data_IF_886540452881
#
_entry.id   IF_886540452881
#
_cell.length_a   1.000
_cell.length_b   1.000
_cell.length_c   1.000
_cell.angle_alpha   90.00
_cell.angle_beta   90.00
_cell.angle_gamma   90.00
#
_symmetry.space_group_name_H-M   'P 1'
#
loop_
_entity.id
_entity.type
_entity.pdbx_description
1 polymer ?
#
# COMPACT_ATOMS: atom_id res chain seq x y z
N UNK A 1 -5.23 16.11 10.51
CA UNK A 1 -3.92 16.04 9.65
C UNK A 1 -3.57 14.61 9.75
N UNK A 2 -3.76 13.93 8.43
CA UNK A 2 -3.01 12.51 7.93
C UNK A 2 -2.21 12.74 7.76
N UNK A 3 -0.80 11.98 7.98
CA UNK A 3 0.43 12.08 7.10
C UNK A 3 0.67 10.59 6.52
N UNK A 4 1.05 10.39 5.23
CA UNK A 4 1.56 9.27 4.63
C UNK A 4 2.73 9.10 4.24
N UNK A 5 3.28 8.17 4.27
CA UNK A 5 4.72 8.06 4.08
C UNK A 5 5.12 6.38 3.07
N UNK A 6 5.78 6.91 1.89
CA UNK A 6 5.84 5.94 1.20
C UNK A 6 7.47 5.15 1.65
N UNK A 7 7.25 4.58 2.27
CA UNK A 7 8.65 2.98 2.65
C UNK A 7 9.28 2.80 1.53
N UNK A 8 8.36 2.16 0.60
CA UNK A 8 8.66 1.54 -0.54
C UNK A 8 7.74 1.77 -1.67
N UNK A 9 8.71 2.07 -3.00
CA UNK A 9 7.78 2.09 -3.87
C UNK A 9 7.86 1.32 -5.28
N UNK A 10 9.03 0.18 -4.71
CA UNK A 10 9.45 -0.78 -5.60
C UNK A 10 8.02 -2.06 -5.57
N UNK A 11 7.87 -2.95 -6.68
CA UNK A 11 7.06 -3.92 -7.17
C UNK A 11 7.67 -4.76 -7.69
N UNK A 12 7.29 -5.98 -7.61
CA UNK A 12 7.59 -7.22 -8.97
C UNK A 12 8.45 -7.86 -8.98
N UNK A 13 8.99 -9.23 -8.88
CA UNK A 13 10.13 -9.93 -8.66
C UNK A 13 11.70 -9.17 -8.60
N UNK A 14 11.92 -8.99 -9.82
CA UNK A 14 13.39 -8.18 -10.07
C UNK A 14 13.38 -7.11 -9.23
N UNK A 15 12.51 -5.55 -9.07
CA UNK A 15 12.41 -4.83 -8.24
C UNK A 15 12.50 -5.26 -6.69
N UNK A 16 11.72 -6.37 -6.32
CA UNK A 16 12.16 -6.89 -5.24
C UNK A 16 13.40 -7.84 -4.45
N UNK A 17 13.75 -8.20 -5.32
CA UNK A 17 15.23 -8.98 -5.28
C UNK A 17 16.22 -8.36 -5.46
N UNK A 18 16.33 -6.80 -5.92
CA UNK A 18 17.22 -6.39 -6.12
C UNK A 18 17.37 -4.95 -5.30
N UNK A 19 16.35 -5.18 -4.42
CA UNK A 19 16.12 -3.95 -3.44
C UNK A 19 16.45 -2.23 -4.32
N UNK A 20 16.42 -2.50 -5.77
CA UNK A 20 16.40 -1.57 -6.58
C UNK A 20 15.61 0.22 -6.02
N UNK A 21 14.06 -0.18 -5.69
CA UNK A 21 13.21 0.31 -4.72
C UNK A 21 12.91 -0.49 -3.69
N UNK A 22 13.15 0.03 -2.13
CA UNK A 22 12.27 -0.81 -1.21
C UNK A 22 11.11 -1.13 -1.37
N UNK A 23 10.37 -2.46 -1.31
CA UNK A 23 8.83 -2.68 -0.80
C UNK A 23 8.86 -3.35 0.42
N UNK A 24 8.51 -1.41 1.14
CA UNK A 24 8.56 -1.62 2.42
C UNK A 24 6.98 -0.80 2.41
N UNK A 25 6.15 -0.78 1.18
CA UNK A 25 5.31 -0.12 1.53
C UNK A 25 4.33 0.85 1.92
N UNK A 26 3.19 1.48 3.07
CA UNK A 26 2.69 2.40 3.08
C UNK A 26 2.88 2.72 4.68
N UNK A 27 2.83 3.44 5.27
CA UNK A 27 2.86 4.64 6.86
C UNK A 27 1.71 5.43 6.83
N UNK A 28 0.66 5.07 7.14
CA UNK A 28 -0.38 6.33 7.63
C UNK A 28 -0.26 6.22 8.75
N UNK A 29 -0.43 7.80 9.15
CA UNK A 29 -0.32 8.47 10.63
C UNK A 29 -1.88 9.44 10.69
N UNK A 30 -2.89 9.56 11.19
CA UNK A 30 -3.66 9.97 11.33
C UNK A 30 -3.88 9.87 12.89
N UNK A 31 -3.15 9.94 14.09
CA UNK A 31 -3.41 9.89 15.32
C UNK A 31 -3.55 8.40 15.34
N UNK A 32 -3.84 7.45 14.60
CA UNK A 32 -3.81 6.00 14.33
C UNK A 32 -2.25 5.42 13.54
N UNK A 33 -1.36 4.47 14.12
CA UNK A 33 -0.56 3.99 13.14
C UNK A 33 -0.39 2.94 12.67
N UNK A 34 -0.79 3.10 11.07
CA UNK A 34 -1.01 1.57 10.23
C UNK A 34 0.21 1.49 9.14
N UNK A 35 0.72 0.23 9.56
CA UNK A 35 1.47 0.27 8.22
C UNK A 35 0.55 -0.92 7.10
N UNK A 36 1.22 -0.61 5.52
CA UNK A 36 0.18 -1.20 4.54
C UNK A 36 1.50 -2.02 4.16
N UNK A 37 1.42 -3.32 3.58
CA UNK A 37 2.35 -4.42 2.66
C UNK A 37 3.38 -4.07 3.50
N UNK A 38 3.77 -4.07 4.55
CA UNK A 38 5.30 -4.20 5.03
C UNK A 38 6.00 -5.68 4.26
N UNK A 39 6.51 -5.21 3.32
CA UNK A 39 7.47 -5.87 2.28
C UNK A 39 9.12 -5.84 2.39
N UNK A 40 9.84 -6.37 1.89
CA UNK A 40 11.26 -6.34 2.05
C UNK A 40 12.10 -4.71 2.06
N UNK A 41 12.67 -4.35 2.79
CA UNK A 41 13.18 -3.36 2.76
C UNK A 41 12.06 -2.37 4.24
N UNK A 42 10.88 -2.87 4.68
CA UNK A 42 10.39 -1.35 5.59
C UNK A 42 11.07 -1.23 6.94
N UNK A 43 11.88 -2.56 7.49
CA UNK A 43 12.54 -2.25 8.63
C UNK A 43 13.39 -0.89 8.42
N UNK A 44 14.27 -0.93 7.18
CA UNK A 44 15.13 0.21 6.72
C UNK A 44 14.48 1.12 6.52
N UNK A 45 13.31 1.26 5.80
CA UNK A 45 12.59 2.70 5.81
C UNK A 45 12.14 2.82 6.92
N UNK A 46 11.46 2.47 7.61
CA UNK A 46 11.40 2.90 9.12
C UNK A 46 12.01 3.42 10.02
N UNK A 47 13.41 2.78 9.73
CA UNK A 47 14.61 3.61 10.80
C UNK A 47 14.89 4.83 10.10
N UNK A 48 15.14 5.25 8.57
CA UNK A 48 15.39 5.82 7.35
C UNK A 48 14.66 7.09 8.08
N UNK A 49 13.03 6.87 8.42
CA UNK A 49 12.13 7.62 8.27
C UNK A 49 11.58 8.16 9.86
N UNK A 50 12.91 7.62 11.02
CA UNK A 50 12.32 7.83 11.97
C UNK A 50 10.95 7.30 12.97
N UNK A 51 10.31 6.02 12.37
CA UNK A 51 9.41 5.65 12.87
C UNK A 51 9.48 4.52 13.66
N UNK A 52 9.40 4.67 14.45
CA UNK A 52 9.57 3.92 16.00
C UNK A 52 8.51 2.50 15.68
N UNK A 53 9.03 1.33 14.89
CA UNK A 53 7.73 -0.08 14.98
C UNK A 53 7.14 -0.78 16.07
N UNK A 54 7.77 0.22 17.19
CA UNK A 54 6.67 -0.40 18.49
C UNK A 54 5.50 0.68 19.07
N UNK A 55 5.17 1.30 17.72
CA UNK A 55 4.63 2.50 18.03
C UNK A 55 3.21 2.14 16.52
N UNK A 56 3.81 1.00 15.92
CA UNK A 56 2.86 0.84 15.04
C UNK A 56 1.64 0.37 15.25
N UNK A 57 0.27 0.80 15.41
CA UNK A 57 -0.69 0.49 16.06
C UNK A 57 -1.93 -1.14 14.87
N UNK A 58 -1.46 -0.74 14.07
CA UNK A 58 -2.45 -1.87 13.32
C UNK A 58 -0.99 -1.82 11.83
N UNK A 59 -1.25 -3.56 11.22
CA UNK A 59 -0.68 -4.04 10.17
C UNK A 59 -1.74 -4.29 9.04
N UNK A 60 -1.66 -4.15 8.05
CA UNK A 60 -2.73 -4.34 7.02
C UNK A 60 -2.35 -5.03 5.87
N UNK A 61 -2.20 -6.05 5.10
CA UNK A 61 -1.63 -7.07 4.15
C UNK A 61 -2.96 -7.05 3.00
N UNK A 62 -2.46 -7.05 1.85
CA UNK A 62 -3.10 -6.68 0.37
C UNK A 62 -3.71 -8.52 0.24
N UNK A 63 -2.06 -9.24 0.17
CA UNK A 63 -2.36 -10.32 -0.48
C UNK A 63 -0.44 -10.97 -0.18
N UNK A 64 -0.76 -12.11 -0.13
CA UNK A 64 0.25 -13.16 -0.14
C UNK A 64 1.31 -13.41 -0.81
N UNK A 65 2.13 -12.22 -1.27
CA UNK A 65 3.12 -11.94 -2.00
C UNK A 65 4.46 -11.44 -0.98
N UNK A 66 5.42 -12.28 -1.39
CA UNK A 66 6.80 -11.73 -0.11
C UNK A 66 7.04 -10.12 -0.65
N UNK A 67 6.70 -9.77 -1.77
CA UNK A 67 7.36 -8.24 -1.88
C UNK A 67 5.83 -7.13 -0.70
N UNK A 68 4.82 -8.00 -0.15
CA UNK A 68 3.53 -7.73 0.25
C UNK A 68 3.52 -7.80 1.96
N UNK A 69 4.35 -9.04 2.30
CA UNK A 69 4.48 -9.28 3.62
C UNK A 69 5.45 -9.90 4.27
N UNK A 70 6.39 -10.23 3.43
CA UNK A 70 7.70 -10.69 4.43
C UNK A 70 8.61 -9.69 5.42
N UNK A 71 8.39 -8.52 6.18
CA UNK A 71 9.03 -8.13 7.31
C UNK A 71 7.34 -8.16 8.06
N UNK A 72 6.46 -8.31 8.02
CA UNK A 72 5.40 -8.25 8.93
C UNK A 72 5.59 -9.07 10.16
N UNK A 73 5.95 -10.30 10.31
CA UNK A 73 6.02 -10.76 11.77
C UNK A 73 6.81 -10.34 12.49
N UNK A 74 8.40 -9.65 11.87
CA UNK A 74 9.66 -8.71 12.63
C UNK A 74 8.62 -7.62 13.08
N UNK A 75 7.93 -6.75 12.19
CA UNK A 75 6.70 -6.19 12.93
C UNK A 75 6.14 -6.07 14.02
N UNK A 76 5.20 -7.10 13.94
CA UNK A 76 4.56 -8.01 15.22
C UNK A 76 5.27 -7.99 16.28
N UNK A 77 6.39 -8.59 16.15
CA UNK A 77 7.22 -8.91 17.60
C UNK A 77 7.67 -6.82 18.34
N UNK A 78 8.16 -6.15 17.25
CA UNK A 78 7.96 -4.67 17.17
C UNK A 78 7.12 -4.46 18.21
N UNK A 79 5.65 -4.43 17.36
CA UNK A 79 4.06 -3.72 17.87
C UNK A 79 4.25 -4.70 19.63
N UNK A 80 4.39 -5.58 20.08
CA UNK A 80 3.86 -6.60 20.63
C UNK A 80 4.89 -6.12 22.24
N UNK A 81 6.53 -5.80 21.79
CA UNK A 81 7.50 -5.33 22.58
C UNK A 81 7.09 -4.23 23.68
N UNK A 82 7.45 -4.86 24.85
CA UNK A 82 7.22 -4.08 26.16
C UNK A 82 5.89 -3.40 26.76
N UNK A 83 4.74 -3.98 25.83
CA UNK A 83 3.49 -4.00 26.62
C UNK A 83 3.14 -5.45 27.48
N UNK A 84 2.23 -4.61 28.17
CA UNK A 84 1.35 -5.58 29.42
C UNK A 84 0.55 -6.45 28.79
N UNK A 85 0.15 -7.34 27.66
CA UNK A 85 -0.87 -7.82 27.41
C UNK A 85 -1.07 -7.62 26.03
N UNK A 86 -2.14 -8.28 25.56
CA UNK A 86 -2.12 -8.03 23.39
C UNK A 86 -2.40 -6.65 23.27
N UNK A 87 -1.55 -6.68 22.27
CA UNK A 87 -1.72 -4.98 21.22
C UNK A 87 -1.40 -5.66 20.04
N UNK A 88 -1.86 -4.34 19.15
CA UNK A 88 -1.99 -4.54 17.69
C UNK A 88 -2.95 -5.07 17.11
N UNK A 89 -3.25 -4.28 16.08
CA UNK A 89 -4.25 -5.29 15.08
C UNK A 89 -3.49 -5.68 13.39
N UNK A 90 -4.06 -6.49 13.28
CA UNK A 90 -3.77 -7.17 11.51
C UNK A 90 -5.44 -7.32 11.24
N UNK A 91 -5.27 -6.92 9.71
CA UNK A 91 -6.50 -7.33 8.91
C UNK A 91 -5.43 -8.06 7.77
N UNK A 92 -5.78 -8.80 7.44
CA UNK A 92 -5.64 -9.44 6.25
C UNK A 92 -6.10 -10.75 5.15
N UNK A 93 -6.03 -10.53 4.41
CA UNK A 93 -7.29 -12.04 3.46
C UNK A 93 -6.64 -13.47 4.10
N UNK A 94 -7.31 -14.49 3.82
CA UNK A 94 -7.40 -15.81 3.62
C UNK A 94 -6.25 -16.42 3.55
N UNK A 95 -6.02 -16.06 2.56
CA UNK A 95 -4.06 -16.39 1.64
C UNK A 95 -3.39 -16.03 3.27
N UNK A 96 -3.30 -14.99 3.76
CA UNK A 96 -2.46 -14.58 4.23
C UNK A 96 -2.24 -15.47 5.86
N UNK A 97 -3.43 -15.59 6.32
CA UNK A 97 -3.61 -16.01 7.44
C UNK A 97 -3.74 -17.57 7.45
N UNK A 98 -4.60 -18.33 6.92
CA UNK A 98 -4.98 -19.15 6.64
C UNK A 98 -4.16 -19.86 5.71
N UNK A 99 -3.93 -19.82 4.33
CA UNK A 99 -3.49 -19.93 3.36
C UNK A 99 -4.46 -20.57 2.74
N UNK A 100 -4.36 -21.10 1.43
CA UNK A 100 -4.83 -21.41 0.83
C UNK A 100 -4.45 -22.37 -0.98
N UNK A 101 -4.78 -23.42 -0.89
CA UNK A 101 -3.69 -24.22 -1.64
C UNK A 101 -2.36 -24.28 -1.41
N UNK A 102 -2.21 -23.93 -2.47
CA UNK A 102 -1.05 -23.46 -2.85
C UNK A 102 0.22 -21.80 -1.90
N UNK A 103 -0.95 -21.30 -1.99
CA UNK A 103 -0.42 -20.14 -1.69
C UNK A 103 -0.62 -19.97 0.37
N UNK A 104 0.79 -19.34 0.68
CA UNK A 104 0.83 -18.70 2.47
C UNK A 104 0.64 -19.95 3.13
N UNK A 105 0.17 -20.33 4.49
CA UNK A 105 -0.63 -18.50 5.17
C UNK A 105 1.12 -17.78 5.30
N UNK A 106 1.21 -16.68 5.23
CA UNK A 106 2.27 -16.13 5.08
C UNK A 106 2.56 -15.36 6.39
N UNK A 107 1.62 -15.52 7.78
CA UNK A 107 1.78 -14.80 8.84
C UNK A 107 1.39 -16.12 9.88
N UNK A 108 2.26 -16.97 10.21
CA UNK A 108 2.54 -17.73 11.33
C UNK A 108 1.56 -17.75 12.21
N UNK A 109 0.74 -18.81 12.81
CA UNK A 109 -0.01 -18.64 13.67
C UNK A 109 0.25 -18.26 15.45
N UNK A 110 1.47 -18.54 15.64
CA UNK A 110 2.61 -17.67 16.67
C UNK A 110 2.66 -16.46 16.41
N UNK A 111 2.68 -15.86 15.45
CA UNK A 111 2.41 -14.13 15.68
C UNK A 111 1.14 -13.50 15.58
N UNK A 112 0.50 -14.30 14.84
CA UNK A 112 -1.32 -14.20 15.03
C UNK A 112 -1.63 -14.12 16.35
N UNK A 113 -1.21 -15.00 17.06
CA UNK A 113 -1.39 -15.20 18.62
C UNK A 113 -0.99 -14.26 19.81
N UNK A 114 -0.02 -13.47 19.01
CA UNK A 114 0.61 -12.16 20.05
C UNK A 114 -0.42 -10.95 20.02
N UNK A 115 -0.71 -11.15 18.59
CA UNK A 115 -1.91 -9.63 18.74
C UNK A 115 -2.91 -9.85 19.53
N UNK A 116 -3.28 -8.28 19.51
CA UNK A 116 -4.81 -8.09 20.57
C UNK A 116 -6.01 -8.33 19.74
N UNK A 117 -5.69 -8.50 18.23
CA UNK A 117 -6.88 -8.43 17.21
C UNK A 117 -6.17 -8.88 15.76
N UNK A 118 -6.95 -9.92 15.19
CA UNK A 118 -6.53 -10.63 14.20
C UNK A 118 -8.12 -10.50 13.59
N UNK A 119 -7.96 -9.56 12.44
CA UNK A 119 -9.27 -9.63 11.21
C UNK A 119 -8.81 -10.02 10.30
N UNK A 120 -9.81 -11.35 9.61
CA UNK A 120 -9.70 -11.94 8.49
C UNK A 120 -10.76 -10.77 7.98
N UNK A 121 -10.20 -10.73 6.70
CA UNK A 121 -10.98 -9.62 6.00
C UNK A 121 -11.29 -10.12 4.43
N UNK A 122 -12.36 -9.72 3.64
CA UNK A 122 -12.77 -9.91 2.72
C UNK A 122 -13.19 -8.60 2.08
N UNK A 123 -13.69 -8.56 0.75
CA UNK A 123 -13.82 -7.49 0.18
C UNK A 123 -15.25 -6.65 0.74
N UNK A 124 -15.25 -5.65 0.90
CA UNK A 124 -17.15 -5.05 1.90
C UNK A 124 -16.58 -5.18 3.17
N UNK A 125 -15.90 -5.68 3.48
CA UNK A 125 -15.62 -5.61 4.99
C UNK A 125 -15.43 -4.24 5.59
N UNK A 126 -16.08 -3.95 6.57
CA UNK A 126 -15.55 -2.52 6.71
C UNK A 126 -14.74 -2.98 8.48
N UNK A 127 -13.89 -2.49 8.71
CA UNK A 127 -13.26 -2.20 9.93
C UNK A 127 -13.15 -0.77 10.96
N UNK A 128 -12.74 -0.62 12.14
CA UNK A 128 -12.09 0.22 12.99
C UNK A 128 -11.05 -0.12 13.51
N UNK A 129 -10.19 1.39 12.97
CA UNK A 129 -8.92 1.59 13.92
C UNK A 129 -8.70 2.83 14.38
N UNK A 130 -8.75 2.69 15.40
CA UNK A 130 -8.82 4.28 16.38
C UNK A 130 -9.94 5.22 15.44
N UNK A 131 -9.69 6.08 14.86
CA UNK A 131 -10.79 7.23 14.43
C UNK A 131 -10.54 6.90 13.14
N UNK A 132 -10.05 5.89 12.77
CA UNK A 132 -9.61 5.59 10.99
C UNK A 132 -11.17 4.85 10.93
N UNK A 133 -12.33 4.37 9.85
CA UNK A 133 -12.91 3.95 9.48
C UNK A 133 -12.31 3.26 7.89
N UNK A 134 -12.24 1.90 7.88
CA UNK A 134 -11.25 1.81 6.63
C UNK A 134 -12.64 0.63 6.47
N UNK A 135 -12.70 0.03 4.91
CA UNK A 135 -13.32 -0.70 4.31
C UNK A 135 -12.38 -1.72 3.17
N UNK A 136 -12.09 -3.05 3.48
CA UNK A 136 -11.46 -4.01 2.08
C UNK A 136 -12.42 -3.77 0.87
N UNK A 137 -11.72 -3.68 0.02
CA UNK A 137 -11.61 -3.28 -1.63
C UNK A 137 -11.42 -4.79 -2.54
N UNK A 138 -12.17 -5.15 -3.57
CA UNK A 138 -11.91 -6.32 -4.57
C UNK A 138 -10.49 -5.88 -4.68
N UNK A 139 -9.48 -7.19 -5.32
CA UNK A 139 -8.35 -6.89 -6.83
C UNK A 139 -8.79 -8.22 -7.35
N UNK A 140 -7.98 -8.11 -8.44
CA UNK A 140 -8.40 -9.47 -9.23
C UNK A 140 -6.43 -9.91 -9.47
N UNK A 141 -5.65 -10.61 -8.67
CA UNK A 141 -4.82 -11.03 -8.72
C UNK A 141 -4.41 -12.13 -8.68
N UNK A 142 -3.09 -13.09 -9.30
CA UNK A 142 -3.09 -14.17 -9.24
C UNK A 142 -3.04 -14.97 -7.37
N UNK A 143 -2.99 -14.00 -6.57
CA UNK A 143 -3.83 -14.38 -4.93
C UNK A 143 -5.44 -14.07 -5.27
N UNK A 144 -5.66 -15.60 -5.02
CA UNK A 144 -7.44 -15.14 -4.88
C UNK A 144 -8.41 -14.60 -3.84
N UNK A 145 -7.30 -14.49 -2.90
CA UNK A 145 -7.85 -13.59 -1.96
C UNK A 145 -7.06 -12.18 -1.81
N UNK A 146 -6.47 -11.66 -2.99
CA UNK A 146 -6.02 -10.44 -2.62
C UNK A 146 -7.17 -9.39 -2.48
N UNK A 147 -6.53 -7.93 -1.66
CA UNK A 147 -7.90 -7.20 -1.71
C UNK A 147 -6.93 -5.65 -1.98
N UNK A 148 -7.69 -4.70 -1.77
CA UNK A 148 -6.68 -2.87 -1.04
C UNK A 148 -7.86 -2.50 -0.60
N UNK A 149 -7.36 -1.27 -0.31
CA UNK A 149 -8.33 -0.89 0.96
C UNK A 149 -8.73 0.78 1.11
N UNK A 150 -9.52 1.36 1.69
CA UNK A 150 -10.10 2.31 1.58
C UNK A 150 -9.88 2.82 3.48
N UNK A 151 -9.39 4.34 3.60
CA UNK A 151 -9.22 4.86 4.39
C UNK A 151 -10.49 6.03 4.84
N UNK A 152 -11.45 5.93 5.89
CA UNK A 152 -11.42 7.85 5.77
C UNK A 152 -10.94 7.66 7.16
N UNK A 153 -10.07 9.33 6.99
CA UNK A 153 -9.39 9.53 7.66
C UNK A 153 -9.92 11.04 7.93
N UNK A 154 -9.55 11.88 9.20
CA UNK A 154 -9.92 12.95 9.41
C UNK A 154 -9.34 14.42 8.07
N UNK A 155 -9.10 14.04 6.83
CA UNK A 155 -8.30 14.59 6.44
C UNK A 155 -8.93 14.29 4.80
N UNK A 156 -10.15 13.62 4.90
CA UNK A 156 -10.74 12.98 3.72
C UNK A 156 -10.43 11.28 3.25
N UNK A 157 -10.60 10.91 2.21
CA UNK A 157 -10.87 9.46 1.78
C UNK A 157 -9.04 9.36 0.85
N UNK A 158 -8.51 8.60 1.68
CA UNK A 158 -7.10 7.80 1.30
C UNK A 158 -7.67 6.37 0.53
N UNK A 159 -7.21 6.17 -1.17
CA UNK A 159 -7.85 4.76 -1.15
C UNK A 159 -6.15 3.88 -2.15
N UNK A 160 -6.35 2.96 -1.90
CA UNK A 160 -4.87 2.32 -1.82
C UNK A 160 -5.69 0.98 -2.81
N UNK A 161 -5.59 1.03 -4.21
CA UNK A 161 -5.60 -0.45 -5.02
C UNK A 161 -4.21 -0.54 -5.18
N UNK A 162 -4.20 -1.94 -4.84
CA UNK A 162 -3.24 -2.83 -4.62
C UNK A 162 -3.44 -3.86 -5.79
N UNK A 163 -2.01 -4.36 -5.84
CA UNK A 163 -2.32 -5.77 -6.89
C UNK A 163 -3.14 -5.83 -7.72
N UNK A 164 -3.48 -5.43 -9.17
CA UNK A 164 -4.46 -5.86 -9.92
C UNK A 164 -4.83 -5.92 -10.76
N UNK A 165 -6.14 -6.40 -12.07
CA UNK A 165 -5.80 -5.90 -12.93
C UNK A 165 -7.47 -4.88 -13.42
N UNK A 166 -7.04 -4.45 -14.06
CA UNK A 166 -8.36 -3.33 -14.31
C UNK A 166 -9.53 -3.59 -14.67
N UNK A 167 -10.41 -3.69 -13.38
CA UNK A 167 -11.90 -4.11 -13.62
C UNK A 167 -12.87 -3.21 -13.06
N UNK A 168 -13.94 -2.92 -13.83
CA UNK A 168 -15.14 -1.54 -13.33
C UNK A 168 -15.20 -1.86 -12.33
N UNK A 169 -15.54 -2.85 -11.32
CA UNK A 169 -16.13 -3.18 -10.05
C UNK A 169 -14.68 -3.11 -8.62
N UNK A 170 -13.31 -3.03 -9.35
CA UNK A 170 -12.26 -2.47 -8.37
C UNK A 170 -12.22 -0.70 -8.49
N UNK A 171 -12.84 -0.27 -9.87
CA UNK A 171 -13.12 1.23 -10.10
C UNK A 171 -14.20 1.70 -9.26
N UNK A 172 -15.19 1.36 -9.17
CA UNK A 172 -16.64 1.69 -8.68
C UNK A 172 -16.13 1.56 -6.98
N UNK A 173 -15.29 0.48 -6.33
CA UNK A 173 -14.95 0.25 -5.03
C UNK A 173 -14.11 1.65 -4.36
N UNK A 174 -13.76 1.94 -5.28
CA UNK A 174 -12.71 3.32 -4.95
C UNK A 174 -13.23 4.80 -5.02
N UNK A 175 -14.16 4.87 -5.86
CA UNK A 175 -15.54 5.94 -6.20
C UNK A 175 -15.42 7.19 -4.85
N UNK A 176 -14.77 8.58 -5.27
CA UNK A 176 -14.74 9.58 -4.49
C UNK A 176 -13.39 9.15 -3.26
N UNK A 177 -12.21 8.80 -3.86
CA UNK A 177 -11.38 8.99 -2.68
C UNK A 177 -10.93 10.12 -3.29
N UNK A 178 -10.12 11.02 -2.49
CA UNK A 178 -9.41 12.16 -2.14
C UNK A 178 -7.96 12.23 -2.81
N UNK A 179 -7.94 11.07 -2.14
CA UNK A 179 -6.06 10.49 -2.75
C UNK A 179 -6.28 9.28 -2.98
N UNK A 180 -5.89 8.97 -4.56
CA UNK A 180 -5.86 7.40 -5.18
C UNK A 180 -4.20 7.23 -5.31
N UNK A 181 -3.75 5.68 -4.64
CA UNK A 181 -2.96 5.35 -4.52
C UNK A 181 -3.01 3.90 -5.36
N UNK A 182 -1.88 3.52 -6.61
CA UNK A 182 -1.89 2.77 -7.58
C UNK A 182 -1.03 1.61 -7.56
N UNK A 183 -1.31 0.47 -7.26
CA UNK A 183 0.11 -0.06 -7.66
C UNK A 183 0.12 -0.33 -9.38
N UNK A 184 1.15 0.08 -9.95
CA UNK A 184 1.36 0.42 -10.74
C UNK A 184 2.40 -0.04 -11.81
N UNK A 185 2.26 -1.81 -11.82
CA UNK A 185 4.08 -2.60 -12.33
C UNK A 185 4.42 -1.76 -13.33
N UNK A 186 3.50 -1.66 -14.47
CA UNK A 186 3.77 -1.74 -16.17
C UNK A 186 3.69 -0.52 -16.76
N UNK A 187 5.09 0.37 -17.22
CA UNK A 187 4.45 1.32 -18.29
C UNK A 187 3.78 1.28 -18.98
N UNK A 188 3.64 1.68 -20.01
CA UNK A 188 3.48 2.32 -21.43
C UNK A 188 3.45 1.31 -22.03
N UNK A 189 2.51 0.56 -22.93
CA UNK A 189 2.38 -0.27 -23.83
C UNK A 189 3.27 -1.58 -23.79
N UNK A 190 2.97 -1.78 -22.28
CA UNK A 190 3.42 -3.19 -21.41
C UNK A 190 2.87 -3.75 -20.22
N UNK A 191 1.44 -4.27 -21.06
CA UNK A 191 0.59 -4.92 -20.22
C UNK A 191 1.16 -5.70 -19.72
N UNK A 192 0.70 -6.69 -18.58
CA UNK A 192 0.53 -8.26 -18.47
C UNK A 192 -0.68 -8.70 -17.37
N UNK A 193 -1.22 -9.74 -17.39
CA UNK A 193 -2.12 -10.26 -16.72
C UNK A 193 -1.91 -10.01 -15.36
N UNK A 194 -3.08 -9.71 -14.32
CA UNK A 194 -2.72 -9.22 -12.92
C UNK A 194 -2.09 -7.92 -12.57
N UNK A 195 -1.60 -6.88 -13.23
CA UNK A 195 -1.07 -6.08 -12.63
C UNK A 195 -1.39 -4.64 -13.73
N UNK A 196 -1.74 -3.57 -12.97
CA UNK A 196 -2.01 -2.67 -13.51
C UNK A 196 -0.61 -1.89 -14.30
N UNK A 197 -0.81 -1.26 -15.99
CA UNK A 197 -0.34 -0.42 -16.37
C UNK A 197 -0.62 1.06 -16.09
N UNK A 198 0.45 2.03 -16.51
CA UNK A 198 0.02 3.36 -16.99
C UNK A 198 -1.37 3.41 -17.43
N UNK A 199 -1.72 2.76 -19.05
CA UNK A 199 -2.69 3.01 -19.61
C UNK A 199 -4.06 2.85 -18.50
N UNK A 200 -4.10 1.66 -17.71
CA UNK A 200 -4.75 1.00 -16.82
C UNK A 200 -4.95 1.87 -15.49
N UNK A 201 -3.85 2.51 -14.59
CA UNK A 201 -4.01 3.74 -13.92
C UNK A 201 -4.89 4.89 -14.60
N UNK A 202 -4.40 5.38 -16.18
CA UNK A 202 -5.16 6.68 -16.42
C UNK A 202 -6.84 6.26 -16.35
N UNK A 203 -7.20 5.39 -16.70
CA UNK A 203 -8.42 4.79 -16.56
C UNK A 203 -9.07 5.16 -15.33
N UNK A 204 -8.19 4.70 -14.29
CA UNK A 204 -8.66 4.77 -13.03
C UNK A 204 -8.75 6.15 -12.53
N UNK A 205 -7.81 6.80 -12.81
CA UNK A 205 -7.37 8.31 -12.68
C UNK A 205 -9.10 9.15 -12.69
N UNK A 206 -9.30 9.11 -14.05
CA UNK A 206 -10.28 9.43 -15.32
C UNK A 206 -11.96 9.16 -14.36
N UNK A 207 -11.67 7.67 -13.91
CA UNK A 207 -13.03 7.79 -13.71
C UNK A 207 -13.00 7.94 -12.15
N UNK A 208 -11.95 8.51 -11.69
CA UNK A 208 -12.86 8.37 -9.92
C UNK A 208 -12.29 10.07 -9.57
N UNK A 209 -11.36 10.60 -10.44
CA UNK A 209 -11.28 12.44 -10.37
C UNK A 209 -10.77 12.67 -8.95
N UNK A 210 -10.00 12.33 -8.52
CA UNK A 210 -9.06 12.55 -6.93
C UNK A 210 -8.34 13.62 -7.22
N UNK A 211 -7.85 14.35 -6.40
CA UNK A 211 -7.27 15.50 -6.21
C UNK A 211 -5.55 15.41 -6.53
N UNK A 212 -5.08 14.17 -5.80
CA UNK A 212 -3.93 13.31 -6.02
C UNK A 212 -4.15 12.01 -6.33
N UNK A 213 -3.63 11.84 -7.89
CA UNK A 213 -3.13 9.99 -8.00
C UNK A 213 -2.00 9.74 -7.73
N UNK A 214 -1.53 9.07 -7.49
CA UNK A 214 0.36 8.36 -6.59
C UNK A 214 0.28 7.31 -7.21
N UNK A 215 0.87 6.64 -8.46
CA UNK A 215 1.86 5.83 -8.68
C UNK A 215 2.71 5.18 -7.78
N UNK A 216 2.82 3.83 -7.27
CA UNK A 216 3.60 2.90 -6.69
C UNK A 216 3.88 1.42 -7.04
N UNK A 217 4.12 0.72 -6.17
CA UNK A 217 4.73 -0.65 -6.46
C UNK A 217 4.95 -0.38 -8.17
N UNK A 218 6.34 0.31 -8.54
CA UNK A 218 6.77 0.23 -9.52
C UNK A 218 7.67 -0.72 -9.78
N UNK A 219 7.27 -1.85 -10.97
CA UNK A 219 8.05 -2.73 -11.51
C UNK A 219 9.63 -2.07 -12.54
N UNK A 220 10.31 -3.12 -12.93
CA UNK A 220 11.40 -2.67 -13.30
C UNK A 220 11.53 -1.53 -14.61
N UNK A 221 10.72 -2.84 -15.71
CA UNK A 221 10.37 -1.93 -16.50
C UNK A 221 10.04 -0.14 -16.46
N UNK A 222 8.87 -0.32 -15.46
CA UNK A 222 8.38 0.86 -15.15
C UNK A 222 9.54 2.21 -14.77
N UNK A 223 10.57 1.35 -13.74
CA UNK A 223 11.88 2.36 -13.38
C UNK A 223 12.84 3.13 -14.90
N UNK A 224 12.80 2.10 -15.63
CA UNK A 224 13.44 1.97 -16.39
C UNK A 224 13.17 3.18 -17.41
N UNK A 225 11.49 3.01 -18.36
CA UNK A 225 10.80 3.89 -19.05
C UNK A 225 10.43 5.24 -18.40
N UNK A 226 11.29 5.38 -17.14
CA UNK A 226 10.83 6.81 -16.57
C UNK A 226 9.57 7.11 -16.06
N UNK A 227 9.26 6.93 -14.05
CA UNK A 227 8.13 7.07 -13.63
C UNK A 227 7.83 8.20 -13.95
N UNK A 228 8.53 9.18 -13.74
CA UNK A 228 8.24 10.94 -14.40
C UNK A 228 7.19 11.52 -15.05
N UNK A 229 7.36 10.35 -16.31
CA UNK A 229 7.45 10.80 -17.43
C UNK A 229 5.75 9.53 -17.59
N UNK A 230 5.71 8.62 -17.02
CA UNK A 230 4.49 7.99 -16.89
C UNK A 230 3.34 8.90 -16.47
N UNK A 231 3.80 9.38 -15.31
CA UNK A 231 2.85 9.77 -14.50
C UNK A 231 2.39 11.12 -15.17
N UNK A 232 3.44 12.24 -15.95
CA UNK A 232 3.09 13.12 -16.63
C UNK A 232 1.96 12.76 -17.86
N UNK A 233 2.00 11.85 -18.41
CA UNK A 233 1.29 11.14 -19.27
C UNK A 233 0.02 11.23 -18.81
N UNK A 234 -0.14 10.08 -17.63
CA UNK A 234 -1.57 10.61 -16.98
C UNK A 234 -2.46 11.75 -16.86
N UNK A 235 -1.37 12.65 -16.36
CA UNK A 235 -1.73 13.90 -16.01
C UNK A 235 -2.28 14.44 -17.82
N UNK A 236 -1.62 14.16 -18.54
CA UNK A 236 -1.80 15.13 -19.73
C UNK A 236 -3.31 14.60 -20.19
N UNK A 237 -3.30 13.56 -19.96
CA UNK A 237 -4.52 12.40 -20.64
C UNK A 237 -5.64 12.85 -20.38
N UNK A 238 -5.88 12.72 -18.93
CA UNK A 238 -7.02 13.02 -17.49
C UNK A 238 -7.20 14.46 -17.37
N UNK A 239 -6.44 15.43 -17.38
CA UNK A 239 -6.14 16.61 -16.29
C UNK A 239 -6.11 15.94 -14.67
N UNK A 240 -6.13 15.08 -14.51
CA UNK A 240 -5.63 14.31 -12.43
C UNK A 240 -4.50 15.19 -12.30
N UNK A 241 -3.79 15.55 -11.31
CA UNK A 241 -2.67 15.83 -10.96
C UNK A 241 -2.22 14.45 -10.41
N UNK A 242 -0.87 13.96 -10.96
CA UNK A 242 -0.56 12.27 -10.93
C UNK A 242 1.02 12.74 -10.61
N UNK A 243 1.11 11.85 -10.01
CA UNK A 243 2.90 11.76 -9.61
C UNK A 243 3.23 10.13 -9.21
N UNK A 244 4.32 10.08 -10.02
CA UNK A 244 4.89 8.44 -9.75
C UNK A 244 5.56 8.48 -8.03
N UNK A 245 5.46 7.88 -7.00
CA UNK A 245 5.82 8.00 -5.49
C UNK A 245 7.83 7.83 -5.57
N UNK A 246 8.17 8.18 -5.07
CA UNK A 246 9.79 7.74 -4.70
C UNK A 246 9.62 7.17 -2.92
N UNK A 247 10.50 6.37 -2.93
CA UNK A 247 10.85 5.94 -1.15
C UNK A 247 11.22 7.11 -0.23
N UNK A 248 10.50 7.27 0.49
CA UNK A 248 10.16 7.61 1.65
C UNK A 248 10.23 9.32 1.41
N UNK A 249 8.91 9.19 0.64
CA UNK A 249 8.59 10.31 0.24
C UNK A 249 7.25 10.50 1.13
N UNK A 250 7.03 11.63 1.54
CA UNK A 250 5.77 11.81 2.33
C UNK A 250 4.85 13.21 1.88
N UNK A 251 3.81 12.67 2.18
CA UNK A 251 2.18 13.72 1.76
C UNK A 251 1.89 13.70 2.80
N UNK A 252 1.92 15.00 3.19
CA UNK A 252 0.55 15.63 4.63
C UNK A 252 -0.33 15.96 3.83
N UNK A 253 -1.81 15.63 4.02
CA UNK A 253 -2.84 15.68 3.93
C UNK A 253 -3.44 16.72 4.95
N UNK A 254 -3.71 17.96 4.56
CA UNK A 254 -4.73 18.72 5.26
C UNK A 254 -6.13 19.31 4.43
N UNK A 255 -6.45 20.35 4.41
CA UNK A 255 -7.16 21.26 3.72
C UNK A 255 -6.23 20.93 2.17
N UNK A 256 -5.15 21.40 1.96
CA UNK A 256 -4.25 21.21 1.11
C UNK A 256 -3.11 19.78 1.01
N UNK A 257 -2.88 19.15 -0.08
CA UNK A 257 -2.26 18.28 -0.01
C UNK A 257 -0.53 18.61 -0.05
N UNK A 258 0.32 18.47 0.67
CA UNK A 258 2.03 18.96 0.66
C UNK A 258 2.79 17.26 0.35
N UNK A 259 3.38 17.49 -0.98
CA UNK A 259 4.06 16.31 -1.18
C UNK A 259 5.71 17.21 -0.66
N UNK A 260 6.16 16.41 0.04
CA UNK A 260 7.67 16.05 0.70
C UNK A 260 8.50 14.51 0.25
N UNK A 261 9.36 15.68 -0.99
CA UNK A 261 10.33 14.55 -1.31
C UNK A 261 11.42 14.45 0.01
N UNK A 262 12.33 13.24 -0.03
CA UNK A 262 13.23 12.65 0.78
C UNK A 262 14.50 13.82 0.32
N UNK A 263 14.83 14.27 1.38
CA UNK A 263 16.45 15.04 0.77
C UNK A 263 17.30 13.95 0.03
N UNK A 264 17.64 14.44 -1.38
CA UNK A 264 18.98 13.95 -2.21
C UNK A 264 19.94 13.45 -1.34
N UNK A 265 19.72 12.19 -1.06
CA UNK A 265 21.52 11.72 -0.67
C UNK A 265 22.67 12.39 -1.48
N UNK A 266 23.20 12.91 -1.23
CA UNK A 266 24.70 12.86 -2.13
C UNK A 266 25.31 11.41 -1.86
N UNK A 267 25.64 10.98 -3.65
CA UNK A 267 26.48 9.19 -2.96
C UNK A 267 27.23 9.10 -2.21
#
# INVERSE_FOLDING_TARGET
>A
MAKLTFLGTGGGRFVTLMQERSTGGLYLDDGTRVHVDPGPGALHALRRNLIDPTRTDALLISHCHPDHYANAETLIEGMVTGHKGKRGTLIAPRSVLKGSGRIGPGISRYHQEKLGRVHLTSPGDEWLLGRIKGRTTPSMHSDPYAVGFRFNTSSGVISYVADTELRREIIDAHMGARVLILATTRPLRARIPHHLSTEDAAVFAERIEPELCILTHLGKRFLTDGPTQQAEWIKNRTGVPTIAANDDMVIHISDELQVSLPPRREA
#
